data_IF_871157728798
#
_entry.id   IF_871157728798
#
_cell.length_a   1.000
_cell.length_b   1.000
_cell.length_c   1.000
_cell.angle_alpha   90.00
_cell.angle_beta   90.00
_cell.angle_gamma   90.00
#
_symmetry.space_group_name_H-M   'P 1'
#
loop_
_entity.id
_entity.type
_entity.pdbx_description
1 polymer ?
#
# COMPACT_ATOMS: atom_id res chain seq x y z
N UNK A 1 -43.73 59.84 30.61
CA UNK A 1 -42.63 59.07 30.03
C UNK A 1 -41.55 57.61 30.16
N UNK A 2 -41.42 56.83 30.78
CA UNK A 2 -40.15 56.07 31.17
C UNK A 2 -39.55 55.82 30.49
N UNK A 3 -38.08 56.20 30.52
CA UNK A 3 -37.28 55.86 29.61
C UNK A 3 -36.07 54.76 29.95
N UNK A 4 -36.19 53.19 30.23
CA UNK A 4 -35.19 52.23 30.59
C UNK A 4 -33.88 52.86 30.09
N UNK A 5 -32.68 52.84 30.40
CA UNK A 5 -31.83 52.53 29.84
C UNK A 5 -30.85 51.72 29.72
N UNK A 6 -30.68 50.79 29.46
CA UNK A 6 -30.14 49.67 29.01
C UNK A 6 -28.62 50.14 28.61
N UNK A 7 -27.89 49.29 29.57
CA UNK A 7 -26.29 49.26 29.46
C UNK A 7 -25.96 47.89 28.94
N UNK A 8 -25.33 48.13 27.85
CA UNK A 8 -24.69 46.67 26.75
C UNK A 8 -23.58 46.55 27.59
N UNK A 9 -22.79 45.04 28.21
CA UNK A 9 -21.71 44.91 28.19
C UNK A 9 -21.64 44.40 26.88
N UNK A 10 -19.98 44.74 26.60
CA UNK A 10 -19.67 43.85 25.56
C UNK A 10 -18.52 42.73 26.22
N UNK A 11 -19.05 41.79 26.14
CA UNK A 11 -17.97 40.78 26.44
C UNK A 11 -17.37 40.26 24.65
N UNK A 12 -15.88 40.89 25.14
CA UNK A 12 -14.71 40.23 24.15
C UNK A 12 -14.60 39.03 23.82
N UNK A 13 -15.03 37.82 23.06
CA UNK A 13 -14.61 36.70 23.14
C UNK A 13 -13.27 37.04 22.74
N UNK A 14 -12.31 36.41 23.24
CA UNK A 14 -10.77 36.45 22.72
C UNK A 14 -11.12 34.65 22.20
N UNK A 15 -11.39 34.74 20.48
CA UNK A 15 -10.89 33.74 19.80
C UNK A 15 -9.47 33.42 20.03
N UNK A 16 -9.18 32.28 20.45
CA UNK A 16 -7.83 31.50 20.35
C UNK A 16 -7.95 31.42 18.74
N UNK A 17 -6.87 31.69 18.08
CA UNK A 17 -6.76 31.25 16.56
C UNK A 17 -5.68 30.11 17.09
N UNK A 18 -6.37 28.67 16.90
CA UNK A 18 -5.26 27.47 17.36
C UNK A 18 -4.60 27.52 16.19
N UNK A 19 -3.17 27.62 16.58
CA UNK A 19 -1.75 27.60 15.37
C UNK A 19 -2.06 26.60 14.98
N UNK A 20 -2.36 26.21 13.41
CA UNK A 20 -2.27 25.08 12.69
C UNK A 20 -1.19 23.94 12.70
N UNK A 21 -0.36 23.00 13.65
CA UNK A 21 0.59 22.29 13.43
C UNK A 21 0.77 21.57 12.19
N UNK A 22 1.80 21.75 11.20
CA UNK A 22 2.33 20.60 10.28
C UNK A 22 3.67 20.35 11.10
N UNK A 23 3.44 19.11 10.68
CA UNK A 23 4.75 17.70 11.12
C UNK A 23 4.70 16.67 10.01
N UNK A 24 5.87 16.07 10.41
CA UNK A 24 5.91 15.05 9.79
C UNK A 24 7.62 13.78 9.37
N UNK A 25 7.35 13.10 9.13
CA UNK A 25 8.85 12.77 8.47
C UNK A 25 9.25 12.70 6.99
N UNK A 26 10.11 12.59 6.70
CA UNK A 26 11.12 12.40 5.55
C UNK A 26 11.51 10.76 5.30
N UNK A 27 11.82 10.58 4.60
CA UNK A 27 12.20 9.04 4.56
C UNK A 27 12.69 8.99 2.84
N UNK A 28 14.18 8.24 3.47
CA UNK A 28 14.71 7.90 1.68
C UNK A 28 14.10 6.99 1.44
N UNK A 29 13.39 6.65 0.02
CA UNK A 29 13.08 5.22 -0.71
C UNK A 29 14.44 4.40 -0.87
N UNK A 30 15.73 4.91 -1.26
CA UNK A 30 16.94 4.04 -1.69
C UNK A 30 17.33 2.93 -0.36
N UNK A 31 16.81 3.44 0.61
CA UNK A 31 17.34 2.38 2.21
C UNK A 31 16.04 2.14 3.12
N UNK A 32 15.41 2.88 3.17
CA UNK A 32 14.09 2.74 4.13
C UNK A 32 14.33 3.66 5.35
N UNK A 33 15.40 4.33 5.69
CA UNK A 33 15.57 5.07 6.73
C UNK A 33 15.24 6.79 6.70
N UNK A 34 15.34 7.20 7.89
CA UNK A 34 15.04 8.87 7.60
C UNK A 34 16.01 9.77 6.95
N UNK A 35 15.25 10.80 6.16
CA UNK A 35 16.18 11.21 5.35
C UNK A 35 16.41 12.56 5.91
N UNK A 36 17.83 13.23 6.76
CA UNK A 36 18.11 14.68 7.09
C UNK A 36 18.84 15.12 5.92
N UNK A 37 18.32 16.95 6.63
CA UNK A 37 18.25 17.66 5.27
C UNK A 37 17.33 17.91 4.03
N UNK A 38 16.38 16.88 4.00
CA UNK A 38 15.38 17.25 3.00
C UNK A 38 14.98 18.45 3.20
N UNK A 39 14.56 19.03 2.24
CA UNK A 39 13.98 20.69 2.69
C UNK A 39 12.31 20.64 2.30
N UNK A 40 11.57 21.10 3.04
CA UNK A 40 10.15 21.22 3.32
C UNK A 40 9.58 22.59 3.45
N UNK A 41 9.26 22.96 1.58
CA UNK A 41 8.47 24.27 1.73
C UNK A 41 7.12 24.43 1.45
N UNK A 42 6.87 25.71 2.19
CA UNK A 42 5.43 25.73 2.25
C UNK A 42 5.04 26.41 1.60
N UNK A 43 4.74 26.65 0.11
CA UNK A 43 4.38 27.15 -0.83
C UNK A 43 3.86 28.55 -0.72
N UNK A 44 2.57 28.41 -0.43
CA UNK A 44 2.13 29.88 -0.27
C UNK A 44 2.53 30.81 1.16
N UNK A 45 3.02 30.18 2.05
CA UNK A 45 3.45 30.91 3.31
C UNK A 45 5.15 31.75 3.02
N UNK A 46 6.02 30.89 1.82
CA UNK A 46 7.30 31.30 1.65
C UNK A 46 8.31 30.64 2.73
N UNK A 47 7.76 29.86 3.91
CA UNK A 47 8.03 29.05 5.09
C UNK A 47 8.67 27.33 5.04
N UNK A 48 10.41 27.67 4.74
CA UNK A 48 10.87 26.47 4.34
C UNK A 48 11.65 25.78 5.90
N UNK A 49 11.58 24.57 6.27
CA UNK A 49 12.68 23.86 7.20
C UNK A 49 13.02 23.05 6.82
N UNK A 50 14.37 22.60 7.32
CA UNK A 50 15.44 21.36 6.82
C UNK A 50 15.02 19.96 8.09
N UNK A 51 14.51 18.68 7.52
CA UNK A 51 14.74 17.76 8.52
C UNK A 51 15.93 17.35 9.15
N UNK A 52 15.13 17.04 10.46
CA UNK A 52 16.48 16.72 11.19
C UNK A 52 17.42 15.13 10.59
N UNK A 53 18.26 14.87 12.06
CA UNK A 53 18.73 13.53 11.93
C UNK A 53 17.88 12.01 11.81
N UNK A 54 16.71 12.17 12.59
CA UNK A 54 15.47 11.29 12.30
C UNK A 54 14.70 12.11 11.36
N UNK A 55 14.86 12.95 10.30
CA UNK A 55 13.94 12.87 8.94
C UNK A 55 12.57 13.81 9.25
N UNK A 56 12.56 14.19 10.77
CA UNK A 56 11.39 14.88 10.90
C UNK A 56 11.34 16.11 10.40
N UNK A 57 10.30 17.06 10.54
CA UNK A 57 10.02 18.53 10.20
C UNK A 57 8.96 19.18 11.12
N UNK A 58 9.03 19.80 11.21
CA UNK A 58 7.79 20.78 11.61
C UNK A 58 7.58 22.41 11.28
N UNK A 59 6.49 22.97 11.40
CA UNK A 59 5.98 24.34 11.60
C UNK A 59 5.00 24.51 12.47
N UNK A 60 5.22 25.48 13.00
CA UNK A 60 3.99 25.77 14.51
C UNK A 60 3.42 27.28 13.58
N UNK A 61 2.33 27.30 13.76
CA UNK A 61 1.24 28.01 13.56
C UNK A 61 1.22 28.61 11.35
N UNK A 62 1.38 27.18 10.52
CA UNK A 62 1.61 27.65 9.50
C UNK A 62 0.16 26.97 8.84
N UNK A 63 -0.28 27.56 7.45
CA UNK A 63 -1.77 27.46 6.73
C UNK A 63 -0.82 27.72 5.37
N UNK A 64 -1.05 26.65 4.70
CA UNK A 64 -0.80 26.16 3.48
C UNK A 64 -1.32 25.49 2.44
N UNK A 65 -1.75 25.67 1.35
CA UNK A 65 -2.52 24.86 0.53
C UNK A 65 -1.62 23.52 0.00
N UNK A 66 -0.58 23.86 -0.17
CA UNK A 66 0.44 22.82 -0.42
C UNK A 66 2.03 22.72 -0.05
N UNK A 67 2.52 21.98 0.10
CA UNK A 67 3.99 21.52 0.69
C UNK A 67 4.42 20.96 -0.14
N UNK A 68 6.11 21.71 -0.27
CA UNK A 68 7.09 20.29 -1.36
C UNK A 68 7.90 20.03 -0.54
N UNK A 69 8.21 18.98 -1.24
CA UNK A 69 9.26 18.19 -0.11
C UNK A 69 10.64 17.76 -1.41
N UNK A 70 11.94 18.44 -1.38
CA UNK A 70 13.32 18.36 -1.78
C UNK A 70 14.15 18.05 -0.81
N UNK A 71 15.58 17.04 -1.64
CA UNK A 71 16.82 17.02 -1.38
C UNK A 71 17.53 16.86 -3.20
N UNK A 72 18.87 17.51 -2.90
CA UNK A 72 19.35 17.53 -3.98
C UNK A 72 19.58 15.50 -4.26
N UNK A 73 19.38 15.23 -5.46
CA UNK A 73 19.45 14.02 -5.81
C UNK A 73 18.16 13.03 -5.70
N UNK A 74 17.57 13.58 -5.62
CA UNK A 74 16.12 12.96 -5.13
C UNK A 74 15.34 13.80 -5.81
N UNK A 75 13.93 13.01 -6.88
CA UNK A 75 12.77 13.49 -7.40
C UNK A 75 11.87 14.43 -5.69
N UNK A 76 11.48 15.70 -6.78
CA UNK A 76 10.57 16.36 -5.53
C UNK A 76 9.50 15.89 -5.76
N UNK A 77 8.80 15.95 -4.21
CA UNK A 77 7.22 15.63 -4.27
C UNK A 77 6.37 17.03 -3.49
N UNK A 78 4.86 17.14 -4.20
CA UNK A 78 4.32 18.46 -3.61
C UNK A 78 3.41 17.69 -3.39
N UNK A 79 2.35 18.19 -2.49
CA UNK A 79 1.49 17.61 -1.87
C UNK A 79 0.25 18.53 -1.47
N UNK A 80 -1.11 18.43 -1.45
CA UNK A 80 -1.97 18.84 -0.94
C UNK A 80 -2.24 18.91 0.33
N UNK A 81 -2.42 19.77 1.62
CA UNK A 81 -2.95 20.07 2.99
C UNK A 81 -3.56 20.74 3.04
N UNK A 82 -4.24 19.84 4.36
CA UNK A 82 -5.02 20.97 5.03
C UNK A 82 -4.97 21.76 5.60
N UNK A 83 -5.70 23.07 6.04
CA UNK A 83 -5.46 24.19 6.40
C UNK A 83 -5.44 24.36 7.73
N UNK A 84 -5.53 23.35 8.42
CA UNK A 84 -5.87 23.16 9.80
C UNK A 84 -4.56 22.02 10.56
N UNK A 85 -3.58 22.03 9.93
CA UNK A 85 -2.46 21.30 10.21
C UNK A 85 -2.64 19.74 9.98
N UNK A 86 -1.44 18.91 10.50
CA UNK A 86 -1.71 17.30 10.77
C UNK A 86 -0.45 16.92 10.64
N UNK A 87 -0.18 15.55 10.06
CA UNK A 87 1.19 14.97 9.87
C UNK A 87 1.15 14.82 8.59
N UNK A 88 2.05 15.11 7.85
CA UNK A 88 2.47 14.21 6.35
C UNK A 88 3.89 13.84 6.64
N UNK A 89 3.88 12.22 5.97
CA UNK A 89 5.17 11.80 5.87
C UNK A 89 5.32 11.75 4.27
N UNK A 90 6.94 11.37 3.97
CA UNK A 90 7.20 11.36 2.50
C UNK A 90 8.27 10.24 2.32
N UNK A 91 8.32 9.92 1.35
CA UNK A 91 9.31 8.87 0.91
C UNK A 91 9.81 9.98 -0.56
N UNK A 92 11.49 10.29 -0.05
CA UNK A 92 11.76 10.73 -1.42
C UNK A 92 12.37 9.56 -2.33
N UNK A 93 12.35 9.19 -3.69
CA UNK A 93 13.26 8.72 -4.31
C UNK A 93 14.47 9.00 -5.14
N UNK A 94 15.09 8.58 -5.27
CA UNK A 94 16.71 8.45 -5.92
C UNK A 94 16.13 9.47 -7.49
N UNK A 95 16.60 10.47 -8.02
CA UNK A 95 16.22 11.11 -9.35
C UNK A 95 16.66 10.16 -10.25
N UNK A 96 14.95 10.20 -11.08
CA UNK A 96 15.00 9.46 -12.34
C UNK A 96 15.59 7.87 -11.96
N UNK A 97 15.15 7.26 -10.80
CA UNK A 97 15.61 5.85 -10.45
C UNK A 97 13.73 5.09 -10.36
N UNK A 98 13.86 3.91 -10.25
CA UNK A 98 12.64 2.84 -10.03
C UNK A 98 12.98 2.39 -9.08
N UNK A 99 12.27 2.80 -7.94
CA UNK A 99 12.48 2.20 -6.51
C UNK A 99 10.66 1.19 -5.82
N UNK A 100 11.63 0.25 -5.50
CA UNK A 100 10.39 -0.68 -5.00
C UNK A 100 10.79 -1.92 -4.24
N UNK A 101 9.99 -2.66 -3.69
CA UNK A 101 10.24 -3.77 -2.86
C UNK A 101 9.02 -4.61 -3.51
N UNK A 102 10.34 -5.93 -3.94
CA UNK A 102 9.34 -7.40 -4.04
C UNK A 102 9.89 -8.46 -3.24
N UNK A 103 9.11 -9.49 -3.67
CA UNK A 103 9.84 -10.76 -3.82
C UNK A 103 11.23 -11.53 -4.46
N UNK A 104 12.01 -11.80 -4.05
CA UNK A 104 13.26 -12.28 -4.95
C UNK A 104 14.01 -13.23 -4.25
N UNK A 105 14.64 -14.05 -5.25
CA UNK A 105 15.60 -15.29 -4.55
C UNK A 105 16.56 -14.35 -4.55
N UNK A 106 17.51 -15.16 -2.65
CA UNK A 106 18.56 -14.66 -2.60
C UNK A 106 19.52 -15.52 -3.32
N UNK A 107 21.41 -15.84 -2.98
CA UNK A 107 22.21 -16.14 -3.42
C UNK A 107 22.21 -17.51 -3.21
N UNK A 108 20.96 -18.41 -2.12
CA UNK A 108 21.02 -19.31 -1.97
C UNK A 108 19.35 -20.46 -2.39
N UNK A 109 18.52 -19.34 -3.18
CA UNK A 109 17.66 -19.55 -3.66
C UNK A 109 16.35 -19.35 -2.80
N UNK A 110 16.38 -18.91 -1.53
CA UNK A 110 15.44 -18.73 -0.44
C UNK A 110 14.54 -17.58 -1.41
N UNK A 111 13.40 -17.43 -1.12
CA UNK A 111 12.68 -16.32 -1.16
C UNK A 111 12.38 -15.10 -0.61
N UNK A 112 12.97 -14.37 -0.47
CA UNK A 112 13.23 -13.11 0.56
C UNK A 112 12.63 -11.92 -0.18
N UNK A 113 12.60 -10.93 1.10
CA UNK A 113 11.80 -9.65 0.87
C UNK A 113 13.14 -8.75 0.36
N UNK A 114 12.86 -8.03 -0.90
CA UNK A 114 14.13 -6.88 -1.31
C UNK A 114 13.54 -5.67 -1.64
N UNK A 115 14.28 -4.76 -1.38
CA UNK A 115 13.97 -3.74 -2.01
C UNK A 115 15.00 -3.72 -3.56
N UNK A 116 14.88 -2.87 -4.62
CA UNK A 116 15.74 -2.69 -5.63
C UNK A 116 15.77 -1.41 -5.88
N UNK A 117 16.83 -0.53 -6.02
CA UNK A 117 16.62 0.22 -6.69
C UNK A 117 17.11 0.24 -8.17
N UNK A 118 16.09 0.28 -9.47
CA UNK A 118 16.54 0.28 -10.88
C UNK A 118 17.03 1.65 -11.02
N UNK A 119 17.92 1.29 -12.10
CA UNK A 119 18.57 2.72 -12.90
C UNK A 119 17.98 2.39 -14.40
N UNK A 120 17.20 3.21 -14.93
CA UNK A 120 16.89 3.14 -16.20
C UNK A 120 17.85 3.51 -17.70
N UNK A 121 18.75 4.16 -16.95
CA UNK A 121 20.23 4.89 -17.90
C UNK A 121 21.27 3.58 -18.26
N UNK A 122 21.77 3.35 -16.82
CA UNK A 122 22.65 1.96 -17.10
C UNK A 122 22.32 0.69 -16.96
N UNK A 123 20.53 0.27 -16.69
CA UNK A 123 19.81 -0.75 -16.58
C UNK A 123 20.70 -1.87 -15.80
N UNK A 124 21.06 -1.01 -14.78
CA UNK A 124 21.20 -2.21 -13.43
C UNK A 124 20.26 -1.73 -12.38
N UNK A 125 20.48 -2.89 -11.71
CA UNK A 125 19.83 -3.04 -10.16
C UNK A 125 20.49 -3.00 -8.95
N UNK A 126 20.47 -1.80 -8.09
CA UNK A 126 21.05 -2.14 -6.67
C UNK A 126 20.11 -2.89 -5.55
N UNK A 127 20.12 -4.22 -5.58
CA UNK A 127 19.17 -5.17 -4.60
C UNK A 127 19.77 -4.91 -3.14
N UNK A 128 19.11 -4.68 -2.25
CA UNK A 128 19.01 -4.73 -0.74
C UNK A 128 18.21 -5.76 -0.34
N UNK A 129 18.32 -6.91 0.24
CA UNK A 129 17.19 -8.05 1.09
C UNK A 129 17.24 -7.44 2.83
N UNK A 130 15.80 -7.00 2.96
CA UNK A 130 15.45 -6.79 3.97
C UNK A 130 15.39 -7.77 4.56
N UNK A 131 14.85 -9.09 4.12
CA UNK A 131 14.73 -10.13 5.15
C UNK A 131 16.17 -11.20 4.85
N UNK A 132 16.90 -11.77 5.61
CA UNK A 132 17.67 -12.92 5.69
C UNK A 132 17.07 -13.88 6.70
N UNK A 133 16.31 -14.96 6.12
CA UNK A 133 15.37 -15.56 7.16
C UNK A 133 15.62 -17.36 6.55
N UNK A 134 15.46 -18.35 7.16
CA UNK A 134 15.49 -19.71 6.39
C UNK A 134 14.31 -19.75 5.32
N UNK A 135 13.25 -19.38 6.34
CA UNK A 135 11.50 -19.07 5.56
C UNK A 135 11.82 -18.44 4.36
N UNK A 136 10.63 -18.74 3.74
CA UNK A 136 10.30 -18.23 2.12
C UNK A 136 9.51 -16.73 2.59
N UNK A 137 9.87 -15.37 2.60
CA UNK A 137 8.39 -14.48 2.26
C UNK A 137 8.18 -13.68 1.20
N UNK A 138 6.66 -13.69 1.28
CA UNK A 138 6.32 -13.03 0.19
C UNK A 138 5.21 -12.12 0.10
N UNK A 139 4.75 -11.18 -0.66
CA UNK A 139 3.92 -10.51 -0.69
C UNK A 139 4.67 -9.22 0.41
N UNK A 140 5.13 -8.32 0.12
CA UNK A 140 5.42 -7.52 1.01
C UNK A 140 4.51 -6.24 0.23
N UNK A 141 3.86 -5.69 1.30
CA UNK A 141 3.26 -4.47 0.88
C UNK A 141 3.26 -3.12 2.38
N UNK A 142 3.39 -2.21 2.07
CA UNK A 142 3.88 -0.69 2.97
C UNK A 142 2.71 -0.44 3.83
N UNK A 143 2.70 -0.03 5.13
CA UNK A 143 1.75 0.91 5.70
C UNK A 143 1.77 2.23 4.94
N UNK A 144 0.24 2.69 5.48
CA UNK A 144 -0.20 3.95 4.37
C UNK A 144 0.71 4.66 4.53
N UNK A 145 2.03 4.74 5.47
CA UNK A 145 2.48 6.14 6.59
C UNK A 145 4.03 5.53 5.44
N UNK A 146 4.26 4.79 4.84
CA UNK A 146 5.52 3.93 4.22
C UNK A 146 6.41 3.24 5.13
N UNK A 147 6.13 3.34 6.83
CA UNK A 147 6.92 3.39 7.81
C UNK A 147 7.12 1.54 8.25
N UNK A 148 6.46 1.32 7.56
CA UNK A 148 6.54 -0.69 7.95
C UNK A 148 5.88 -1.35 6.76
N UNK A 149 6.57 -2.82 6.80
CA UNK A 149 6.54 -3.73 5.40
C UNK A 149 5.74 -4.52 6.28
N UNK A 150 4.78 -5.07 5.44
CA UNK A 150 3.70 -6.27 6.09
C UNK A 150 3.95 -7.55 4.83
N UNK A 151 4.09 -8.83 5.32
CA UNK A 151 4.39 -9.88 4.29
C UNK A 151 4.12 -11.54 5.06
N UNK A 152 3.71 -11.96 4.15
CA UNK A 152 3.39 -13.15 4.88
C UNK A 152 4.81 -14.41 4.90
N UNK A 153 5.42 -14.97 6.08
CA UNK A 153 6.51 -15.95 5.76
C UNK A 153 6.02 -17.39 6.37
N UNK A 154 6.49 -18.19 4.59
CA UNK A 154 6.03 -19.83 4.40
C UNK A 154 6.86 -20.49 5.61
N UNK A 155 6.49 -21.28 6.73
CA UNK A 155 7.04 -22.34 7.41
C UNK A 155 6.88 -23.29 6.24
N UNK A 156 7.94 -24.26 5.76
CA UNK A 156 7.61 -25.48 4.65
C UNK A 156 6.75 -26.71 5.44
N UNK A 157 5.86 -26.76 4.95
CA UNK A 157 4.99 -27.83 4.14
C UNK A 157 4.94 -27.98 3.10
N UNK A 158 5.33 -29.39 2.50
CA UNK A 158 5.11 -30.05 1.55
C UNK A 158 3.62 -29.90 0.80
N UNK A 159 3.94 -29.69 -0.86
CA UNK A 159 2.75 -30.03 -1.52
C UNK A 159 2.60 -28.46 -2.42
N UNK A 160 2.28 -28.65 -3.86
CA UNK A 160 2.17 -27.86 -4.75
C UNK A 160 1.52 -26.76 -4.59
N UNK A 161 0.72 -26.90 -3.72
CA UNK A 161 -0.49 -25.51 -3.76
C UNK A 161 -0.82 -25.04 -2.13
N UNK A 162 -1.37 -24.25 -2.48
CA UNK A 162 -1.35 -23.12 -0.92
C UNK A 162 -2.65 -23.92 0.06
N UNK A 163 -3.31 -25.04 -0.32
CA UNK A 163 -4.03 -26.24 0.38
C UNK A 163 -2.92 -26.85 1.80
N UNK A 164 -1.55 -26.62 1.45
CA UNK A 164 -1.00 -27.36 2.33
C UNK A 164 0.17 -26.63 3.03
N UNK A 165 0.33 -25.02 2.66
CA UNK A 165 1.11 -24.01 3.04
C UNK A 165 0.51 -23.68 4.78
N UNK A 166 1.90 -23.64 5.48
CA UNK A 166 1.97 -22.91 7.09
C UNK A 166 2.39 -21.68 6.80
N UNK A 167 1.66 -20.42 6.99
CA UNK A 167 2.50 -19.27 7.19
C UNK A 167 1.87 -18.21 8.32
N UNK A 168 3.34 -17.44 9.04
CA UNK A 168 2.37 -16.21 9.61
C UNK A 168 2.73 -15.34 8.74
N UNK A 169 1.87 -14.20 9.70
CA UNK A 169 1.93 -12.73 9.17
C UNK A 169 3.07 -11.71 9.68
N UNK A 170 4.02 -11.57 9.21
CA UNK A 170 5.15 -10.49 9.62
C UNK A 170 5.34 -9.48 9.13
N UNK A 171 5.63 -7.91 10.20
CA UNK A 171 5.79 -6.93 10.05
C UNK A 171 7.02 -6.62 10.88
N UNK A 172 7.40 -5.85 9.57
CA UNK A 172 8.90 -4.83 10.20
C UNK A 172 8.94 -3.26 9.64
N UNK A 173 10.13 -2.47 10.02
CA UNK A 173 9.84 -1.45 9.45
C UNK A 173 10.63 -1.40 7.98
N UNK A 174 10.61 -0.03 7.53
CA UNK A 174 10.62 -0.02 6.19
C UNK A 174 12.48 -0.34 5.56
N UNK A 175 13.27 -0.22 6.78
CA UNK A 175 14.50 -0.44 6.45
C UNK A 175 14.94 -2.14 6.95
N UNK A 176 13.71 -3.02 6.88
CA UNK A 176 14.12 -4.28 7.72
C UNK A 176 14.29 -4.87 9.25
N UNK A 177 14.58 -3.70 9.89
CA UNK A 177 14.69 -3.76 10.94
C UNK A 177 13.58 -3.64 11.88
N UNK A 178 13.27 -4.33 13.33
CA UNK A 178 12.11 -4.63 13.58
C UNK A 178 11.49 -5.53 13.27
N UNK A 179 11.65 -6.53 12.47
CA UNK A 179 10.72 -8.00 12.21
C UNK A 179 10.20 -8.71 13.42
N UNK A 180 9.14 -8.70 13.26
CA UNK A 180 8.33 -9.51 13.79
C UNK A 180 7.01 -10.57 13.57
N UNK A 181 6.57 -11.16 14.26
CA UNK A 181 5.37 -11.93 14.09
C UNK A 181 4.14 -11.38 14.38
N UNK A 182 3.23 -10.67 14.32
CA UNK A 182 1.80 -10.47 14.41
C UNK A 182 0.65 -12.07 14.48
N UNK A 183 1.08 -12.81 13.83
CA UNK A 183 0.14 -13.85 13.53
C UNK A 183 1.14 -15.45 13.24
N UNK A 184 1.33 -16.31 14.02
CA UNK A 184 1.77 -17.19 14.79
C UNK A 184 0.95 -18.08 13.54
N UNK A 185 1.75 -18.85 12.29
CA UNK A 185 1.77 -19.19 11.21
C UNK A 185 1.78 -20.69 11.23
N UNK A 186 1.38 -21.51 12.06
CA UNK A 186 2.64 -22.70 12.01
C UNK A 186 1.27 -24.14 12.17
N UNK A 187 0.05 -23.30 11.92
CA UNK A 187 -1.22 -24.03 12.49
C UNK A 187 -2.54 -23.54 11.16
N UNK A 188 -1.66 -22.37 10.24
CA UNK A 188 -2.29 -22.38 9.37
C UNK A 188 -1.91 -21.62 8.02
N UNK A 189 -2.79 -21.30 7.05
CA UNK A 189 -1.85 -20.85 5.96
C UNK A 189 -2.73 -19.12 6.01
N UNK A 190 -2.12 -18.36 6.72
CA UNK A 190 -2.17 -16.96 6.71
C UNK A 190 -1.57 -16.29 5.76
N UNK A 191 -2.33 -15.46 4.72
CA UNK A 191 -1.70 -14.84 3.42
C UNK A 191 -2.36 -13.46 3.00
N UNK A 192 -1.91 -13.00 2.17
CA UNK A 192 -2.70 -11.54 1.18
C UNK A 192 -2.20 -10.45 2.33
N UNK A 193 -1.36 -10.56 2.83
CA UNK A 193 -1.58 -9.43 4.44
C UNK A 193 -1.93 -7.91 3.62
N UNK A 194 -2.40 -6.88 4.32
CA UNK A 194 -3.00 -5.68 4.08
C UNK A 194 -3.40 -4.98 4.88
N UNK A 195 -2.39 -3.68 5.21
CA UNK A 195 -3.12 -2.87 6.17
C UNK A 195 -4.03 -2.25 5.30
N UNK A 196 -4.74 -1.32 6.65
CA UNK A 196 -5.73 -0.47 7.35
C UNK A 196 -5.40 0.75 6.45
N UNK A 197 -6.20 1.30 6.16
CA UNK A 197 -6.05 2.83 5.39
C UNK A 197 -6.72 3.77 6.13
N UNK A 198 -7.47 3.49 7.13
CA UNK A 198 -8.51 3.92 8.37
C UNK A 198 -7.49 4.99 9.38
N UNK A 199 -6.55 4.60 9.76
CA UNK A 199 -5.46 5.38 10.40
C UNK A 199 -5.66 4.57 11.90
N UNK A 200 -6.29 3.18 11.83
CA UNK A 200 -5.86 2.35 12.87
C UNK A 200 -4.77 1.35 13.46
N UNK A 201 -4.03 1.48 11.94
CA UNK A 201 -2.71 0.95 12.08
C UNK A 201 -2.65 -0.69 12.43
N UNK A 202 -3.65 -1.51 11.46
CA UNK A 202 -3.97 -2.75 11.29
C UNK A 202 -3.48 -3.61 10.51
N UNK A 203 -3.31 -4.66 10.26
CA UNK A 203 -3.20 -5.74 9.59
C UNK A 203 -3.88 -6.36 8.83
N UNK A 204 -4.82 -6.67 8.05
CA UNK A 204 -5.77 -7.43 7.38
C UNK A 204 -5.21 -8.96 7.00
N UNK A 205 -5.39 -10.04 6.61
CA UNK A 205 -5.26 -11.22 6.21
C UNK A 205 -6.02 -12.11 5.83
N UNK A 206 -6.10 -13.02 4.96
CA UNK A 206 -6.58 -14.50 4.67
C UNK A 206 -6.08 -15.52 5.51
N UNK A 207 -7.20 -16.31 6.22
CA UNK A 207 -6.19 -17.50 7.23
C UNK A 207 -7.18 -18.49 6.85
N UNK A 208 -6.16 -19.90 6.12
CA UNK A 208 -6.95 -20.93 5.12
C UNK A 208 -6.54 -21.85 6.22
N UNK A 209 -6.86 -23.57 5.64
CA UNK A 209 -6.60 -24.97 6.15
C UNK A 209 -6.80 -25.40 7.76
N UNK A 210 -7.53 -24.29 7.92
CA UNK A 210 -8.51 -24.55 9.17
C UNK A 210 -9.93 -24.22 9.23
N UNK A 211 -10.78 -24.66 10.49
CA UNK A 211 -11.66 -24.66 10.56
C UNK A 211 -12.29 -22.84 10.58
N UNK A 212 -11.38 -22.30 11.59
CA UNK A 212 -11.66 -21.03 11.31
C UNK A 212 -11.70 -20.19 10.08
N UNK A 213 -11.16 -20.42 9.06
CA UNK A 213 -10.77 -19.62 8.02
C UNK A 213 -11.80 -18.64 7.66
N UNK A 214 -11.14 -17.61 6.98
CA UNK A 214 -11.47 -16.44 6.27
C UNK A 214 -10.78 -15.13 6.85
N UNK A 215 -11.69 -13.84 6.73
CA UNK A 215 -10.80 -12.62 6.70
C UNK A 215 -10.72 -12.12 8.36
N UNK A 216 -9.68 -12.40 8.61
CA UNK A 216 -8.89 -11.32 9.88
C UNK A 216 -8.09 -10.05 9.75
N UNK A 217 -7.93 -9.73 10.83
CA UNK A 217 -6.78 -8.50 11.12
C UNK A 217 -6.03 -8.46 12.57
N UNK A 218 -5.03 -7.61 12.71
CA UNK A 218 -4.26 -8.09 13.85
C UNK A 218 -3.78 -6.59 13.84
N UNK A 219 -3.26 -5.87 15.26
CA UNK A 219 -2.86 -4.43 15.37
C UNK A 219 -1.74 -4.96 14.83
N UNK A 220 -0.77 -3.98 14.27
CA UNK A 220 1.09 -3.99 13.74
C UNK A 220 1.65 -4.37 14.75
N UNK A 221 1.50 -4.24 16.06
CA UNK A 221 2.20 -4.93 17.28
C UNK A 221 1.70 -5.57 18.18
N UNK A 222 0.46 -6.47 17.44
CA UNK A 222 -0.31 -7.35 18.10
C UNK A 222 0.05 -8.59 18.52
N UNK A 223 0.04 -8.94 19.42
CA UNK A 223 0.73 -10.21 19.91
C UNK A 223 -0.34 -11.34 19.10
N UNK A 224 0.78 -12.36 18.67
CA UNK A 224 -0.22 -13.60 17.78
C UNK A 224 -1.23 -14.05 19.21
N UNK A 225 -2.21 -14.42 18.08
CA UNK A 225 -3.72 -14.98 19.47
C UNK A 225 -4.98 -13.75 19.72
N UNK A 226 -4.54 -12.33 19.19
CA UNK A 226 -4.69 -11.55 19.46
C UNK A 226 -5.77 -10.97 18.43
N UNK A 227 -5.90 -11.89 16.82
CA UNK A 227 -6.41 -11.57 15.89
C UNK A 227 -7.85 -11.57 15.96
N UNK A 228 -9.04 -10.42 15.15
CA UNK A 228 -10.13 -10.73 15.17
C UNK A 228 -10.71 -10.96 13.60
N UNK A 229 -11.95 -11.54 13.51
CA UNK A 229 -12.44 -12.06 12.40
C UNK A 229 -12.83 -10.82 11.82
N UNK A 230 -12.90 -10.26 10.59
CA UNK A 230 -13.81 -8.92 10.32
C UNK A 230 -14.31 -9.29 9.16
N UNK A 231 -14.79 -10.22 8.74
CA UNK A 231 -15.90 -10.69 8.20
C UNK A 231 -16.34 -11.94 7.78
N UNK A 232 -17.71 -12.50 7.37
CA UNK A 232 -17.97 -13.51 7.12
C UNK A 232 -16.67 -14.31 5.62
N UNK A 233 -16.91 -15.49 5.51
CA UNK A 233 -16.11 -16.32 4.38
C UNK A 233 -16.19 -15.26 3.26
N UNK A 234 -14.64 -15.13 3.04
CA UNK A 234 -14.28 -14.17 1.57
C UNK A 234 -13.18 -13.64 1.65
N UNK A 235 -12.56 -13.44 0.34
CA UNK A 235 -11.50 -13.25 0.00
C UNK A 235 -10.74 -11.60 0.55
N UNK A 236 -9.89 -11.77 1.59
CA UNK A 236 -9.69 -10.10 1.85
C UNK A 236 -8.93 -9.20 0.63
N UNK A 237 -8.92 -7.86 0.26
CA UNK A 237 -8.10 -7.39 -0.65
C UNK A 237 -8.29 -5.77 0.45
N UNK A 238 -7.60 -4.62 -0.69
CA UNK A 238 -7.14 -3.34 -0.05
C UNK A 238 -8.52 -2.92 0.52
N UNK A 239 -7.86 -1.92 1.68
CA UNK A 239 -8.76 -1.09 2.56
C UNK A 239 -8.94 -0.17 2.17
N UNK A 240 -9.70 0.99 2.13
CA UNK A 240 -10.14 2.37 1.91
C UNK A 240 -9.97 3.24 3.29
N UNK A 241 -9.83 4.04 3.33
CA UNK A 241 -9.72 5.12 4.08
C UNK A 241 -10.17 5.71 5.17
N UNK A 242 -12.07 4.95 4.54
CA UNK A 242 -12.99 5.04 5.56
C UNK A 242 -13.56 4.21 5.79
N UNK A 243 -12.50 3.21 6.00
CA UNK A 243 -12.59 1.63 7.01
C UNK A 243 -13.31 0.69 6.35
N UNK A 244 -14.13 1.23 5.25
CA UNK A 244 -13.86 -0.22 4.44
C UNK A 244 -13.47 -1.14 3.77
N UNK A 245 -13.44 -2.18 3.23
CA UNK A 245 -12.54 -3.20 3.00
C UNK A 245 -12.88 -3.98 1.56
N UNK A 246 -12.17 -4.04 0.29
CA UNK A 246 -12.87 -5.47 -0.68
C UNK A 246 -12.67 -6.91 -0.42
N UNK A 247 -14.01 -6.83 -0.44
CA UNK A 247 -14.04 -8.72 -0.11
C UNK A 247 -14.50 -9.43 -1.63
N UNK A 248 -13.79 -10.40 -2.28
CA UNK A 248 -14.14 -10.99 -3.27
C UNK A 248 -14.90 -12.38 -2.25
N UNK A 249 -16.58 -12.54 -2.58
CA UNK A 249 -17.01 -13.54 -2.42
C UNK A 249 -18.11 -14.04 -3.25
N UNK A 250 -17.76 -15.66 -4.00
CA UNK A 250 -18.78 -15.89 -5.06
C UNK A 250 -18.62 -15.72 -6.15
N UNK A 251 -17.67 -15.34 -6.70
CA UNK A 251 -17.28 -14.44 -8.18
C UNK A 251 -17.32 -13.19 -8.14
N UNK A 252 -17.87 -12.58 -7.18
CA UNK A 252 -18.54 -10.87 -6.98
C UNK A 252 -17.62 -10.29 -5.88
N UNK A 253 -17.50 -9.10 -6.19
CA UNK A 253 -16.78 -7.83 -5.63
C UNK A 253 -17.63 -7.37 -4.57
N UNK A 254 -17.14 -6.87 -3.54
CA UNK A 254 -17.90 -5.97 -2.13
C UNK A 254 -17.11 -5.37 -1.75
N UNK A 255 -17.41 -3.88 -1.73
CA UNK A 255 -16.66 -3.30 -0.59
C UNK A 255 -17.79 -3.83 0.82
N UNK A 256 -16.96 -4.38 1.83
CA UNK A 256 -17.58 -4.46 2.97
C UNK A 256 -17.13 -3.44 4.31
N UNK A 257 -17.89 -3.26 4.96
CA UNK A 257 -17.59 -3.00 6.08
C UNK A 257 -17.84 -3.63 7.47
N UNK A 258 -16.81 -3.69 7.85
CA UNK A 258 -16.25 -4.96 9.20
C UNK A 258 -17.40 -4.69 10.03
N UNK A 259 -17.85 -4.93 11.38
CA UNK A 259 -18.78 -5.36 12.18
C UNK A 259 -18.40 -6.01 13.00
N UNK A 260 -18.58 -5.61 14.49
CA UNK A 260 -18.11 -6.56 15.76
C UNK A 260 -18.61 -8.21 15.58
N UNK A 261 -18.25 -8.78 16.48
CA UNK A 261 -18.11 -10.35 16.19
C UNK A 261 -17.63 -10.85 15.02
N UNK A 262 -16.86 -10.69 13.76
CA UNK A 262 -16.55 -10.86 12.87
C UNK A 262 -17.86 -11.32 11.49
N UNK A 263 -18.57 -10.18 11.87
CA UNK A 263 -19.63 -9.86 10.77
C UNK A 263 -19.15 -8.43 9.86
N UNK A 264 -19.88 -8.33 8.85
CA UNK A 264 -19.71 -7.02 7.59
C UNK A 264 -20.80 -6.89 7.33
N UNK A 265 -21.35 -5.59 6.73
CA UNK A 265 -21.96 -4.82 5.91
C UNK A 265 -21.97 -4.92 4.56
N UNK A 266 -22.30 -5.34 3.90
CA UNK A 266 -21.66 -5.92 1.86
C UNK A 266 -22.54 -4.42 1.21
N UNK A 267 -21.34 -3.83 -0.04
CA UNK A 267 -22.45 -3.26 -0.78
C UNK A 267 -21.23 -3.84 -2.02
N UNK A 268 -22.29 -4.27 -2.93
CA UNK A 268 -21.49 -4.76 -3.80
C UNK A 268 -20.99 -3.97 -4.94
N UNK A 269 -19.66 -4.43 -5.77
CA UNK A 269 -19.20 -2.96 -6.47
C UNK A 269 -19.59 -3.36 -8.24
N UNK A 270 -20.33 -2.60 -8.68
CA UNK A 270 -20.76 -2.57 -9.78
C UNK A 270 -19.98 -2.64 -11.01
N UNK A 271 -20.15 -3.41 -11.77
CA UNK A 271 -18.87 -4.00 -13.25
C UNK A 271 -19.49 -4.21 -14.33
N UNK A 272 -18.52 -3.65 -15.39
CA UNK A 272 -19.05 -4.07 -16.81
C UNK A 272 -19.39 -5.38 -17.03
N UNK A 273 -18.92 -6.66 -15.87
CA UNK A 273 -18.55 -7.93 -15.98
C UNK A 273 -18.81 -8.47 -14.96
N UNK A 274 -19.25 -10.16 -14.81
CA UNK A 274 -18.69 -10.83 -14.35
C UNK A 274 -17.29 -11.59 -13.88
N UNK A 275 -16.55 -11.22 -14.65
CA UNK A 275 -15.30 -12.01 -15.28
C UNK A 275 -14.94 -11.54 -13.15
N UNK A 276 -14.06 -13.16 -12.94
CA UNK A 276 -13.08 -12.83 -11.83
C UNK A 276 -12.06 -12.08 -12.06
N UNK A 277 -11.37 -11.22 -10.97
CA UNK A 277 -10.41 -10.26 -10.54
C UNK A 277 -9.55 -10.56 -9.78
N UNK A 278 -8.55 -10.56 -9.38
CA UNK A 278 -7.60 -10.78 -8.40
C UNK A 278 -6.50 -9.82 -8.34
N UNK A 279 -5.61 -9.89 -7.15
CA UNK A 279 -4.35 -9.05 -7.10
C UNK A 279 -4.55 -7.58 -7.50
N UNK A 280 -5.77 -7.15 -6.48
CA UNK A 280 -6.84 -5.83 -6.69
C UNK A 280 -5.48 -4.68 -6.00
N UNK A 281 -5.03 -4.26 -6.24
CA UNK A 281 -4.74 -2.62 -6.08
C UNK A 281 -5.19 -1.54 -5.92
N UNK A 282 -5.85 -0.46 -5.00
CA UNK A 282 -5.82 0.60 -4.96
C UNK A 282 -4.81 1.72 -5.34
N UNK A 283 -5.14 2.75 -5.65
CA UNK A 283 -4.81 4.03 -5.69
C UNK A 283 -4.75 5.18 -4.07
N UNK A 284 -3.62 5.32 -4.30
CA UNK A 284 -3.48 6.17 -3.05
C UNK A 284 -4.97 7.43 -2.73
N UNK A 285 -5.48 7.83 -4.01
CA UNK A 285 -6.29 9.05 -3.80
C UNK A 285 -7.78 8.35 -3.88
N UNK A 286 -7.98 6.57 -4.00
CA UNK A 286 -9.09 6.21 -4.24
C UNK A 286 -9.84 6.62 -5.59
N UNK A 287 -9.04 6.82 -6.89
CA UNK A 287 -9.79 7.10 -7.77
C UNK A 287 -9.53 5.90 -8.76
N UNK A 288 -8.37 4.92 -8.82
CA UNK A 288 -8.12 4.49 -9.32
C UNK A 288 -7.71 2.59 -8.63
N UNK A 289 -8.60 1.50 -9.56
CA UNK A 289 -8.01 0.27 -9.26
C UNK A 289 -7.40 -0.32 -10.20
N UNK A 290 -6.45 -1.32 -9.65
CA UNK A 290 -5.76 -1.86 -10.83
C UNK A 290 -5.93 -3.56 -10.26
N UNK A 291 -5.81 -4.22 -11.33
CA UNK A 291 -5.86 -5.82 -11.09
C UNK A 291 -5.79 -6.71 -12.35
N UNK A 292 -6.08 -8.07 -12.05
CA UNK A 292 -5.71 -8.94 -12.99
C UNK A 292 -6.93 -9.30 -13.12
N UNK A 293 -7.61 -9.42 -14.78
CA UNK A 293 -9.18 -9.93 -15.00
C UNK A 293 -8.54 -11.08 -15.88
N UNK A 294 -9.93 -12.28 -15.47
CA UNK A 294 -9.69 -13.25 -16.37
C UNK A 294 -10.50 -13.28 -17.69
N UNK A 295 -10.11 -13.98 -18.68
CA UNK A 295 -9.92 -13.76 -20.03
C UNK A 295 -11.64 -14.43 -20.66
N UNK A 296 -11.44 -16.06 -19.46
CA UNK A 296 -12.43 -16.70 -19.74
C UNK A 296 -13.28 -17.81 -18.53
N UNK A 297 -14.10 -18.33 -18.54
CA UNK A 297 -14.71 -19.03 -17.52
C UNK A 297 -14.08 -20.38 -17.22
N UNK A 298 -13.20 -20.77 -18.02
CA UNK A 298 -12.19 -21.69 -17.18
C UNK A 298 -11.21 -21.87 -15.83
N UNK A 299 -11.12 -20.74 -15.58
CA UNK A 299 -10.68 -20.57 -14.33
C UNK A 299 -9.21 -20.86 -13.90
N UNK A 300 -8.46 -20.77 -14.80
CA UNK A 300 -7.10 -20.63 -14.91
C UNK A 300 -6.32 -19.64 -14.97
N UNK A 301 -5.80 -18.81 -14.38
CA UNK A 301 -5.52 -17.90 -13.81
C UNK A 301 -3.71 -17.94 -13.85
N UNK A 302 -3.17 -18.68 -14.78
CA UNK A 302 -2.25 -19.56 -15.44
C UNK A 302 -1.90 -19.73 -16.48
N UNK A 303 -3.33 -19.74 -17.24
CA UNK A 303 -3.26 -19.68 -18.42
C UNK A 303 -3.80 -18.74 -19.21
N UNK A 304 -3.33 -17.73 -18.89
CA UNK A 304 -3.97 -15.88 -19.59
C UNK A 304 -4.79 -15.12 -18.72
N UNK A 305 -4.75 -14.35 -18.87
CA UNK A 305 -5.53 -12.99 -18.24
C UNK A 305 -4.91 -11.63 -19.01
N UNK A 306 -5.94 -10.49 -18.17
CA UNK A 306 -5.78 -9.09 -18.79
C UNK A 306 -5.07 -8.23 -17.28
N UNK A 307 -4.06 -7.65 -17.49
CA UNK A 307 -3.54 -6.61 -16.24
C UNK A 307 -4.52 -5.21 -16.91
N UNK A 308 -5.17 -4.60 -16.10
CA UNK A 308 -6.60 -3.49 -16.34
C UNK A 308 -6.21 -3.09 -14.92
N UNK A 309 -6.27 -1.24 -15.26
CA UNK A 309 -6.87 -0.23 -14.49
C UNK A 309 -8.03 0.40 -15.16
N UNK A 310 -8.67 1.20 -14.05
CA UNK A 310 -9.51 1.35 -14.13
C UNK A 310 -10.31 2.23 -13.28
N UNK A 311 -11.40 3.58 -13.58
CA UNK A 311 -11.99 4.36 -12.47
C UNK A 311 -12.11 3.52 -11.34
N UNK A 312 -12.37 4.18 -10.21
CA UNK A 312 -12.73 3.53 -8.98
C UNK A 312 -13.80 4.63 -8.40
N UNK A 313 -14.59 4.05 -7.78
CA UNK A 313 -16.03 5.39 -7.26
C UNK A 313 -16.29 4.52 -6.28
N UNK A 314 -16.24 4.97 -4.88
CA UNK A 314 -16.39 3.95 -3.48
C UNK A 314 -17.59 4.53 -2.81
N UNK A 315 -17.92 5.89 -3.69
CA UNK A 315 -19.43 6.59 -2.83
C UNK A 315 -20.51 5.67 -3.42
N UNK A 316 -20.25 5.39 -4.49
CA UNK A 316 -21.16 4.63 -5.16
C UNK A 316 -20.32 3.28 -5.48
N UNK A 317 -20.14 2.04 -5.30
CA UNK A 317 -18.91 1.17 -5.27
C UNK A 317 -19.46 1.00 -6.90
N UNK A 318 -18.18 1.13 -7.19
CA UNK A 318 -18.26 0.84 -8.92
C UNK A 318 -16.64 0.80 -9.97
N UNK A 319 -16.92 0.16 -10.85
CA UNK A 319 -15.72 -0.22 -11.43
C UNK A 319 -15.78 0.39 -13.01
N UNK A 320 -15.62 1.29 -13.46
CA UNK A 320 -15.88 2.03 -14.80
C UNK A 320 -14.78 2.33 -15.69
N UNK A 321 -14.81 2.80 -16.94
CA UNK A 321 -13.99 3.03 -18.07
C UNK A 321 -12.36 1.69 -17.56
N UNK A 322 -12.46 0.81 -17.86
CA UNK A 322 -11.77 -0.42 -17.80
C UNK A 322 -10.74 0.00 -18.93
N UNK A 323 -9.42 0.07 -18.68
CA UNK A 323 -8.00 -0.06 -20.34
C UNK A 323 -7.38 -1.39 -19.32
N UNK A 324 -7.19 -2.63 -20.64
CA UNK A 324 -6.34 -3.60 -20.64
C UNK A 324 -5.14 -2.82 -21.36
N UNK A 325 -3.61 -3.33 -20.46
CA UNK A 325 -2.83 -2.66 -20.67
C UNK A 325 -1.05 -3.44 -20.98
N UNK A 326 -1.75 -5.07 -20.88
CA UNK A 326 -1.09 -5.80 -21.12
C UNK A 326 -2.05 -7.48 -21.18
N UNK A 327 -1.92 -7.81 -22.48
CA UNK A 327 -2.18 -9.39 -22.38
C UNK A 327 -1.37 -10.46 -21.74
N UNK A 328 -1.64 -11.07 -20.45
CA UNK A 328 -0.70 -12.30 -20.15
C UNK A 328 -0.45 -13.09 -21.09
N UNK A 329 0.62 -13.50 -21.90
CA UNK A 329 0.86 -15.21 -21.95
C UNK A 329 0.48 -15.81 -20.91
N UNK A 330 -0.58 -17.20 -21.63
CA UNK A 330 -0.65 -17.72 -20.61
C UNK A 330 0.46 -19.06 -20.58
N UNK A 331 1.31 -18.99 -21.23
CA UNK A 331 2.88 -19.94 -20.75
C UNK A 331 3.46 -19.24 -19.76
N UNK A 332 3.19 -17.73 -19.14
CA UNK A 332 4.35 -17.42 -18.31
C UNK A 332 3.46 -17.13 -16.88
N UNK A 333 3.92 -16.48 -15.70
CA UNK A 333 3.12 -16.16 -14.78
C UNK A 333 3.59 -14.93 -14.85
N UNK A 334 2.29 -13.86 -14.09
CA UNK A 334 2.61 -13.14 -13.90
C UNK A 334 1.96 -12.84 -12.34
N UNK A 335 2.33 -11.45 -12.01
CA UNK A 335 2.11 -11.46 -10.14
C UNK A 335 1.75 -9.65 -10.22
N UNK A 336 1.46 -9.41 -8.99
CA UNK A 336 1.14 -8.57 -8.23
C UNK A 336 0.81 -6.79 -9.47
N UNK A 337 -0.59 -6.17 -9.29
CA UNK A 337 -0.06 -5.10 -9.79
C UNK A 337 -0.18 -4.11 -8.68
N UNK A 338 0.62 -3.07 -8.61
CA UNK A 338 0.75 -1.89 -7.45
C UNK A 338 1.05 -0.44 -8.08
N UNK A 339 0.49 0.36 -7.75
CA UNK A 339 -0.18 1.53 -8.43
C UNK A 339 0.86 2.64 -7.36
N UNK A 340 1.46 3.50 -8.42
CA UNK A 340 2.44 4.74 -7.62
C UNK A 340 1.51 5.96 -7.09
N UNK A 341 2.31 6.35 -5.86
CA UNK A 341 1.90 7.73 -5.50
C UNK A 341 0.65 8.39 -5.95
N UNK A 342 1.16 8.75 -7.03
CA UNK A 342 0.57 9.60 -8.28
C UNK A 342 -0.04 9.49 -9.33
N UNK A 343 -0.27 7.61 -8.91
CA UNK A 343 -1.19 7.17 -9.80
C UNK A 343 -0.84 7.45 -11.53
N UNK A 344 0.87 7.88 -11.56
CA UNK A 344 1.09 7.57 -12.99
C UNK A 344 1.91 6.42 -13.23
N UNK A 345 1.92 5.38 -12.66
CA UNK A 345 2.68 4.28 -12.99
C UNK A 345 1.91 2.94 -12.63
N UNK A 346 1.92 1.74 -12.96
CA UNK A 346 1.99 0.64 -12.80
C UNK A 346 3.18 -0.62 -12.77
N UNK A 347 3.28 -1.23 -11.65
CA UNK A 347 4.14 -2.01 -11.11
C UNK A 347 3.79 -3.40 -11.18
N UNK A 348 4.47 -3.84 -12.24
CA UNK A 348 3.45 -5.47 -12.04
C UNK A 348 5.38 -6.39 -12.75
N UNK A 349 5.13 -7.83 -12.18
CA UNK A 349 6.17 -9.00 -12.59
C UNK A 349 4.95 -9.64 -13.83
N UNK A 350 6.08 -9.49 -14.64
CA UNK A 350 5.51 -10.71 -16.00
C UNK A 350 7.05 -10.93 -16.40
N UNK A 351 7.18 -12.16 -17.05
CA UNK A 351 8.30 -12.91 -17.29
C UNK A 351 9.76 -13.19 -16.69
N UNK A 352 9.37 -13.39 -15.57
CA UNK A 352 10.61 -13.28 -14.05
C UNK A 352 11.45 -11.77 -14.18
N UNK A 353 11.08 -10.79 -14.92
CA UNK A 353 11.00 -9.23 -14.86
C UNK A 353 10.06 -8.62 -14.12
N UNK A 354 10.54 -7.44 -13.65
CA UNK A 354 9.67 -6.49 -12.82
C UNK A 354 9.51 -5.15 -14.27
N UNK A 355 8.05 -4.91 -14.24
CA UNK A 355 7.83 -4.61 -15.61
C UNK A 355 6.80 -2.64 -15.27
N UNK A 356 6.77 -1.68 -15.44
CA UNK A 356 6.26 -0.31 -15.16
C UNK A 356 5.36 -0.29 -16.60
N UNK A 357 4.27 0.47 -16.41
CA UNK A 357 3.15 0.69 -17.12
C UNK A 357 3.56 2.17 -16.68
N UNK A 358 3.34 3.31 -18.07
CA UNK A 358 2.46 4.84 -17.61
C UNK A 358 1.73 5.16 -18.18
N UNK A 359 0.71 5.27 -17.15
CA UNK A 359 -0.57 5.63 -17.69
C UNK A 359 -1.33 6.23 -18.41
N UNK A 360 -0.08 7.48 -18.66
CA UNK A 360 -0.31 8.60 -18.98
C UNK A 360 0.24 8.34 -20.80
N UNK A 361 1.12 7.91 -20.84
CA UNK A 361 1.76 7.34 -22.14
C UNK A 361 1.44 6.04 -22.93
N UNK A 362 0.55 5.46 -22.32
CA UNK A 362 0.34 4.09 -22.26
C UNK A 362 1.54 3.21 -22.94
N UNK A 363 2.70 3.12 -22.50
CA UNK A 363 3.72 2.51 -22.29
C UNK A 363 4.51 1.79 -21.62
N UNK A 364 4.87 0.63 -21.74
CA UNK A 364 5.12 -0.30 -20.56
C UNK A 364 7.44 -0.55 -21.30
N UNK A 365 7.81 -0.47 -20.02
CA UNK A 365 9.14 -0.67 -19.45
C UNK A 365 9.60 -1.71 -18.59
N UNK A 366 10.90 -2.43 -18.82
CA UNK A 366 11.24 -3.54 -17.86
C UNK A 366 12.00 -2.63 -16.97
N UNK A 367 12.07 -2.79 -15.61
CA UNK A 367 12.40 -2.02 -14.38
C UNK A 367 13.05 -2.47 -13.43
N UNK A 368 13.79 -4.10 -14.21
CA UNK A 368 14.96 -5.13 -13.26
C UNK A 368 15.98 -5.33 -14.30
N UNK A 369 17.03 -5.10 -13.88
CA UNK A 369 18.30 -5.56 -14.88
C UNK A 369 18.02 -6.81 -14.95
N UNK A 370 17.78 -8.21 -14.46
CA UNK A 370 17.52 -9.79 -14.31
C UNK A 370 16.67 -9.85 -14.54
N UNK A 371 16.10 -10.82 -15.01
CA UNK A 371 14.78 -12.09 -15.26
C UNK A 371 15.07 -13.61 -14.22
N UNK A 372 14.07 -13.43 -13.31
CA UNK A 372 14.19 -14.43 -12.24
C UNK A 372 12.90 -14.90 -11.97
N UNK A 373 12.38 -16.20 -12.21
CA UNK A 373 11.23 -16.38 -12.26
C UNK A 373 10.68 -15.95 -10.79
N UNK A 374 11.97 -15.67 -9.70
CA UNK A 374 10.77 -15.92 -8.61
C UNK A 374 10.89 -14.21 -7.98
N UNK A 375 10.64 -13.36 -9.06
CA UNK A 375 10.43 -11.67 -9.24
C UNK A 375 8.99 -11.54 -8.89
N UNK A 376 8.51 -11.33 -7.81
CA UNK A 376 7.30 -11.50 -8.09
C UNK A 376 6.76 -10.01 -6.98
N UNK A 377 5.37 -9.92 -6.84
CA UNK A 377 4.74 -9.47 -5.67
C UNK A 377 5.54 -7.48 -5.55
N UNK A 378 6.08 -7.29 -6.71
CA UNK A 378 6.60 -5.73 -6.63
C UNK A 378 5.28 -4.53 -6.03
N UNK A 379 5.71 -3.65 -4.90
CA UNK A 379 4.83 -2.55 -4.82
C UNK A 379 6.33 -1.22 -4.44
N UNK A 380 5.61 -0.10 -4.70
CA UNK A 380 5.88 0.83 -4.28
C UNK A 380 6.39 1.42 -2.97
N UNK A 381 7.41 2.10 -2.70
CA UNK A 381 7.12 2.69 -1.35
C UNK A 381 5.95 3.69 -1.77
N UNK A 382 4.95 3.32 -0.58
CA UNK A 382 3.94 4.41 -0.67
C UNK A 382 3.87 5.42 0.91
N UNK A 383 3.09 6.69 0.32
CA UNK A 383 2.83 7.10 1.60
C UNK A 383 0.85 7.60 1.43
N UNK A 384 0.24 7.36 2.33
CA UNK A 384 -1.13 7.82 1.93
C UNK A 384 -0.94 9.15 3.02
N UNK A 385 -2.23 10.09 2.69
CA UNK A 385 -2.07 11.06 3.66
C UNK A 385 -2.34 10.90 4.84
#
# INVERSE_FOLDING_TARGET
MFRCSVMLMALSTCAWAHSATLSGLVMDGSNGVPLEGATVTLKNAGLSVTTDVEGRYRFDGASADEVTFSKVGYDSISRNIESNGGTANVVLTLAGKVTYVCTTADAKGRWQIARTVYDPETKTSDITYLTDTTQWNFKPNFSPDGSKITFFRRYAAGGPCCDTWLSSICVMNADGSGLHEIIAGEESFNTEPYWTRDGSERVSFNRMNVKNRGPHWNSFDGQPGAERRIAPWGWVNPHLADGRVFIQRGGQSFLATPTDGGKANYVKVQRSDDKFIHKIALSRDETMIAYQKWVDSSHNMYKGGVMVYAKFDASVPSITDEVVFDELDPSTQAWYVSISTDNRFLLFAKDGAIMQHDVAEGTVMKVSADSDPYKAYPTYTTFSK
#
